data_IF_751063096429
#
_entry.id   IF_751063096429
#
_cell.length_a   1.000
_cell.length_b   1.000
_cell.length_c   1.000
_cell.angle_alpha   90.00
_cell.angle_beta   90.00
_cell.angle_gamma   90.00
#
_symmetry.space_group_name_H-M   'P 1'
#
loop_
_entity.id
_entity.type
_entity.pdbx_description
1 polymer ?
#
# COMPACT_ATOMS: atom_id res chain seq x y z
N UNK A 1 -47.10 30.13 -11.50
CA UNK A 1 -46.32 29.33 -12.40
C UNK A 1 -45.14 28.57 -11.44
N UNK A 2 -45.58 26.66 -11.18
CA UNK A 2 -44.26 26.02 -10.88
C UNK A 2 -45.44 24.83 -11.51
N UNK A 3 -44.44 24.17 -11.96
CA UNK A 3 -45.11 22.37 -12.05
C UNK A 3 -43.42 21.88 -12.72
N UNK A 4 -43.14 20.61 -11.72
CA UNK A 4 -42.17 19.99 -11.94
C UNK A 4 -42.80 18.99 -13.07
N UNK A 5 -42.00 18.30 -14.33
CA UNK A 5 -42.08 17.30 -14.59
C UNK A 5 -41.77 16.07 -14.21
N UNK A 6 -42.60 15.02 -13.98
CA UNK A 6 -42.04 13.82 -13.63
C UNK A 6 -41.13 12.96 -14.56
N UNK A 7 -40.49 11.85 -13.18
CA UNK A 7 -39.38 11.16 -14.46
C UNK A 7 -40.45 9.88 -14.57
N UNK A 8 -40.82 9.10 -15.58
CA UNK A 8 -41.75 7.61 -15.99
C UNK A 8 -40.57 7.18 -16.81
N UNK A 9 -40.26 6.09 -16.36
CA UNK A 9 -39.72 4.77 -16.73
C UNK A 9 -40.55 3.52 -17.40
N UNK A 10 -41.05 3.45 -18.30
CA UNK A 10 -41.23 2.42 -19.17
C UNK A 10 -40.83 1.40 -19.37
N UNK A 11 -41.24 0.31 -19.24
CA UNK A 11 -40.43 -0.99 -19.58
C UNK A 11 -40.51 -1.29 -21.13
N UNK A 12 -39.55 -1.91 -21.62
CA UNK A 12 -39.82 -2.69 -23.24
C UNK A 12 -39.84 -4.11 -22.89
N UNK A 13 -41.42 -3.88 -23.22
CA UNK A 13 -41.52 -5.56 -23.60
C UNK A 13 -41.60 -6.26 -25.10
N UNK A 14 -40.37 -7.51 -25.04
CA UNK A 14 -40.17 -7.80 -26.43
C UNK A 14 -40.95 -9.51 -25.87
N UNK A 15 -42.32 -9.60 -26.92
CA UNK A 15 -42.71 -10.70 -26.84
C UNK A 15 -42.95 -11.11 -28.07
N UNK A 16 -42.22 -12.07 -28.46
CA UNK A 16 -42.10 -12.98 -29.98
C UNK A 16 -43.37 -13.39 -30.99
N UNK A 17 -42.59 -13.41 -32.25
CA UNK A 17 -43.13 -14.37 -33.30
C UNK A 17 -42.13 -15.04 -33.94
N UNK A 18 -42.18 -16.06 -34.14
CA UNK A 18 -41.68 -17.24 -35.25
C UNK A 18 -42.15 -17.18 -36.54
N UNK A 19 -41.49 -17.24 -37.20
CA UNK A 19 -41.90 -17.57 -38.98
C UNK A 19 -40.49 -18.18 -39.66
N UNK A 20 -40.52 -19.16 -39.96
CA UNK A 20 -40.15 -20.35 -40.95
C UNK A 20 -40.95 -20.22 -41.84
N UNK A 21 -39.94 -20.04 -43.22
CA UNK A 21 -40.00 -21.03 -44.70
C UNK A 21 -39.18 -20.80 -45.31
N UNK A 22 -38.11 -21.78 -45.94
CA UNK A 22 -36.97 -21.64 -46.80
C UNK A 22 -36.37 -22.70 -47.26
N UNK A 23 -36.97 -23.87 -48.09
CA UNK A 23 -36.32 -25.06 -48.59
C UNK A 23 -35.83 -26.08 -48.29
N UNK A 24 -36.22 -27.26 -48.48
CA UNK A 24 -36.24 -28.99 -48.22
C UNK A 24 -35.35 -29.77 -49.03
N UNK A 25 -34.77 -30.74 -48.58
CA UNK A 25 -34.65 -32.29 -48.87
C UNK A 25 -33.24 -32.91 -48.47
N UNK A 26 -33.77 -34.04 -47.94
CA UNK A 26 -33.27 -35.00 -47.79
C UNK A 26 -31.69 -35.99 -47.83
N UNK A 27 -30.77 -36.37 -47.68
CA UNK A 27 -30.24 -37.17 -47.08
C UNK A 27 -29.00 -37.72 -46.37
N UNK A 28 -28.88 -39.29 -45.56
CA UNK A 28 -28.36 -38.98 -44.48
C UNK A 28 -26.50 -40.17 -44.80
N UNK A 29 -26.22 -39.99 -43.44
CA UNK A 29 -24.41 -40.49 -43.10
C UNK A 29 -23.55 -40.48 -44.19
N UNK A 30 -22.63 -40.30 -42.96
CA UNK A 30 -21.25 -40.95 -43.36
C UNK A 30 -20.09 -40.42 -43.93
N UNK A 31 -19.11 -39.58 -43.08
CA UNK A 31 -17.75 -39.55 -43.19
C UNK A 31 -17.06 -38.38 -42.06
N UNK A 32 -16.21 -39.31 -41.21
CA UNK A 32 -15.54 -38.20 -40.19
C UNK A 32 -14.38 -37.95 -41.22
N UNK A 33 -13.60 -37.39 -40.24
CA UNK A 33 -13.73 -36.04 -39.82
C UNK A 33 -12.32 -34.64 -39.99
N UNK A 34 -13.12 -33.75 -40.30
CA UNK A 34 -11.68 -32.49 -40.45
C UNK A 34 -12.13 -31.21 -39.72
N UNK A 35 -11.26 -31.28 -38.61
CA UNK A 35 -11.07 -29.83 -38.06
C UNK A 35 -11.28 -28.19 -38.96
N UNK A 36 -12.25 -28.10 -38.25
CA UNK A 36 -11.38 -26.45 -37.98
C UNK A 36 -12.31 -26.18 -36.13
N UNK A 37 -12.08 -26.82 -35.39
CA UNK A 37 -12.55 -25.69 -33.92
C UNK A 37 -11.25 -24.66 -33.81
N UNK A 38 -11.57 -23.63 -34.57
CA UNK A 38 -10.57 -22.30 -33.39
C UNK A 38 -11.00 -22.70 -32.38
N UNK A 39 -10.23 -23.18 -31.53
CA UNK A 39 -9.66 -23.19 -30.38
C UNK A 39 -9.17 -22.00 -29.79
N UNK A 40 -9.66 -20.44 -29.77
CA UNK A 40 -9.32 -19.62 -29.27
C UNK A 40 -9.24 -19.89 -28.34
N UNK A 41 -7.23 -20.59 -28.23
CA UNK A 41 -6.61 -20.65 -26.81
C UNK A 41 -6.59 -19.17 -26.11
N UNK A 42 -7.29 -19.13 -25.04
CA UNK A 42 -7.18 -18.15 -24.05
C UNK A 42 -5.90 -18.39 -23.38
N UNK A 43 -5.07 -18.19 -23.74
CA UNK A 43 -3.90 -17.61 -22.98
C UNK A 43 -4.13 -17.49 -21.49
N UNK A 44 -3.93 -18.27 -20.90
CA UNK A 44 -4.53 -17.69 -18.92
C UNK A 44 -3.64 -16.50 -19.18
N UNK A 45 -4.32 -14.90 -19.00
CA UNK A 45 -4.17 -13.91 -18.68
C UNK A 45 -3.23 -14.30 -16.93
N UNK A 46 -1.94 -14.72 -17.16
CA UNK A 46 -0.46 -14.52 -16.07
C UNK A 46 -0.70 -13.53 -15.80
N UNK A 47 -1.57 -12.83 -15.27
CA UNK A 47 -1.03 -11.53 -14.29
C UNK A 47 0.16 -11.73 -13.99
N UNK A 48 1.16 -11.28 -14.36
CA UNK A 48 3.05 -11.16 -13.95
C UNK A 48 2.57 -10.55 -12.52
N UNK A 49 3.01 -11.10 -11.20
CA UNK A 49 3.27 -10.64 -10.17
C UNK A 49 4.31 -9.91 -9.83
N UNK A 50 4.19 -8.76 -9.42
CA UNK A 50 4.29 -7.19 -8.96
C UNK A 50 5.64 -6.96 -7.45
N UNK A 51 6.56 -6.61 -7.72
CA UNK A 51 7.65 -6.42 -6.50
C UNK A 51 7.50 -5.04 -5.96
N UNK A 52 6.78 -4.86 -4.47
CA UNK A 52 7.56 -3.56 -3.92
C UNK A 52 8.30 -3.70 -3.04
N UNK A 53 9.68 -2.96 -3.02
CA UNK A 53 10.70 -2.88 -2.10
C UNK A 53 10.25 -1.94 -0.87
N UNK A 54 9.73 -2.55 0.37
CA UNK A 54 9.35 -1.67 1.20
C UNK A 54 10.54 -1.12 2.16
N UNK A 55 11.06 0.08 2.72
CA UNK A 55 12.20 0.37 3.07
C UNK A 55 11.43 1.06 4.53
N UNK A 56 12.35 0.99 5.78
CA UNK A 56 11.94 1.41 6.70
C UNK A 56 13.15 2.73 7.17
N UNK A 57 12.97 4.01 7.55
CA UNK A 57 14.18 4.62 8.13
C UNK A 57 13.61 5.08 9.34
N UNK A 58 14.84 5.31 10.36
CA UNK A 58 14.01 6.37 11.51
C UNK A 58 15.60 7.59 11.51
N UNK A 59 15.21 8.82 10.97
CA UNK A 59 15.55 10.07 11.50
C UNK A 59 15.50 10.99 12.79
N UNK A 60 16.13 12.09 12.89
CA UNK A 60 15.97 12.64 14.59
C UNK A 60 16.45 14.02 14.36
N UNK A 61 15.83 14.71 14.60
CA UNK A 61 15.99 16.02 14.41
C UNK A 61 15.75 16.27 16.29
N UNK A 62 16.57 17.60 16.67
CA UNK A 62 16.36 17.51 18.10
C UNK A 62 16.88 19.57 18.32
N UNK A 63 16.02 20.28 19.18
CA UNK A 63 16.07 21.32 19.35
C UNK A 63 16.52 21.67 20.94
N UNK A 64 17.55 22.22 21.57
CA UNK A 64 17.82 22.36 23.15
C UNK A 64 18.97 21.41 23.66
N UNK A 65 19.32 20.33 22.64
CA UNK A 65 20.02 19.34 23.37
C UNK A 65 21.22 19.38 23.81
N UNK A 66 21.72 18.64 25.22
CA UNK A 66 22.17 19.32 25.91
C UNK A 66 23.36 17.39 26.32
N UNK A 67 24.45 17.55 26.04
CA UNK A 67 25.35 18.38 25.23
C UNK A 67 25.14 19.82 24.07
N UNK A 68 24.34 18.47 23.44
CA UNK A 68 24.25 19.40 21.96
C UNK A 68 23.10 18.48 21.35
N UNK A 69 22.33 19.00 20.00
CA UNK A 69 21.66 18.16 19.34
C UNK A 69 21.86 17.18 18.79
N UNK A 70 23.06 17.44 18.42
CA UNK A 70 23.85 15.98 18.05
C UNK A 70 24.37 14.72 18.90
N UNK A 71 24.49 15.11 20.03
CA UNK A 71 24.58 14.22 20.92
C UNK A 71 23.06 13.23 21.08
N UNK A 72 22.36 14.56 21.47
CA UNK A 72 20.20 13.58 21.77
C UNK A 72 20.33 12.77 20.62
N UNK A 73 20.81 13.35 19.17
CA UNK A 73 20.26 12.38 18.18
C UNK A 73 21.28 10.95 17.80
N UNK A 74 22.20 10.86 18.39
CA UNK A 74 23.32 9.91 18.41
C UNK A 74 22.62 8.76 19.85
N UNK A 75 22.31 9.30 20.75
CA UNK A 75 21.76 8.42 21.79
C UNK A 75 19.82 7.87 21.08
N UNK A 76 19.35 8.99 20.36
CA UNK A 76 17.65 8.52 19.68
C UNK A 76 18.38 6.98 18.91
N UNK A 77 19.64 7.46 17.87
CA UNK A 77 19.97 6.65 16.85
C UNK A 77 20.25 5.14 17.82
N UNK A 78 20.99 5.48 18.68
CA UNK A 78 21.43 4.06 19.64
C UNK A 78 20.40 2.80 19.93
N UNK A 79 18.99 3.61 20.53
CA UNK A 79 17.82 3.21 20.93
C UNK A 79 16.66 2.65 20.11
N UNK A 80 16.33 3.47 19.30
CA UNK A 80 15.30 3.33 17.81
C UNK A 80 15.89 2.50 16.85
N UNK A 81 15.38 1.78 16.49
CA UNK A 81 16.08 1.05 15.25
C UNK A 81 14.84 0.70 14.37
N UNK A 82 15.28 0.48 13.21
CA UNK A 82 14.00 0.29 12.21
C UNK A 82 13.12 -1.32 12.52
N UNK A 83 13.77 -1.86 13.02
CA UNK A 83 13.17 -3.48 13.40
C UNK A 83 11.88 -3.33 14.42
N UNK A 84 12.03 -2.34 15.34
CA UNK A 84 11.00 -2.10 16.27
C UNK A 84 9.56 -1.54 15.81
N UNK A 85 9.10 -1.57 14.59
CA UNK A 85 8.77 -1.03 13.75
C UNK A 85 7.87 -2.32 13.11
N UNK A 86 6.62 -2.72 13.03
CA UNK A 86 6.26 -3.90 12.63
C UNK A 86 4.96 -3.15 11.26
N UNK A 87 5.79 -3.64 10.31
CA UNK A 87 5.24 -3.29 8.75
C UNK A 87 3.83 -3.75 8.87
N UNK A 88 2.84 -3.58 7.50
CA UNK A 88 1.88 -4.19 7.55
C UNK A 88 1.69 -3.88 5.65
N UNK A 89 1.70 -4.74 4.95
CA UNK A 89 1.24 -4.36 3.56
C UNK A 89 -0.41 -4.83 2.97
N UNK A 90 -1.21 -4.47 3.05
CA UNK A 90 -2.17 -4.81 2.46
C UNK A 90 -2.33 -4.23 0.92
N UNK A 91 -2.42 -5.48 0.39
CA UNK A 91 -2.79 -5.53 -1.50
C UNK A 91 -3.42 -6.59 -2.13
N UNK A 92 -3.51 -6.51 -3.17
CA UNK A 92 -3.70 -8.53 -3.43
C UNK A 92 -2.70 -9.29 -3.39
N UNK A 93 -3.16 -9.96 -2.82
CA UNK A 93 -2.41 -11.63 -2.54
C UNK A 93 -0.90 -11.06 -1.70
N UNK A 94 -0.64 -9.64 -0.95
CA UNK A 94 0.88 -9.22 -0.65
C UNK A 94 1.55 -10.57 -0.06
N UNK A 95 3.31 -10.96 0.23
CA UNK A 95 3.41 -11.57 0.47
C UNK A 95 4.89 -11.06 0.49
N UNK A 96 5.84 -10.97 1.63
CA UNK A 96 5.36 -10.82 3.27
C UNK A 96 4.05 -10.13 3.41
N UNK A 97 2.94 -10.31 3.85
CA UNK A 97 1.87 -9.12 4.02
C UNK A 97 2.60 -8.35 5.77
N UNK A 98 3.41 -8.84 6.15
CA UNK A 98 3.88 -8.90 7.86
C UNK A 98 5.21 -8.43 7.67
N UNK A 99 5.87 -8.14 8.43
CA UNK A 99 7.93 -7.95 8.83
C UNK A 99 7.76 -6.66 9.54
N UNK A 100 9.03 -7.14 10.26
CA UNK A 100 9.62 -6.22 11.10
C UNK A 100 10.33 -5.33 9.85
N UNK A 101 10.69 -3.79 10.20
CA UNK A 101 10.92 -2.70 9.37
C UNK A 101 12.63 -2.74 9.25
N UNK A 102 12.97 -2.43 8.31
CA UNK A 102 14.84 -2.64 7.47
C UNK A 102 14.82 -1.79 6.77
N UNK A 103 16.41 -0.92 7.25
CA UNK A 103 16.37 0.27 6.17
C UNK A 103 17.06 -0.78 5.08
N UNK A 104 17.26 -1.77 4.86
CA UNK A 104 17.93 -2.56 3.20
C UNK A 104 17.02 -3.00 3.00
N UNK A 105 15.54 -2.65 3.48
CA UNK A 105 14.18 -2.87 2.79
C UNK A 105 13.29 -4.01 3.26
N UNK A 106 12.50 -4.67 2.65
CA UNK A 106 11.88 -6.39 2.55
C UNK A 106 11.09 -6.31 1.51
N UNK A 107 11.23 -6.86 0.40
CA UNK A 107 10.20 -7.26 -0.81
C UNK A 107 9.29 -7.80 -0.49
N UNK A 108 8.52 -7.61 -0.98
CA UNK A 108 6.88 -7.59 -1.10
C UNK A 108 6.44 -7.66 -2.75
N UNK A 109 5.93 -9.32 -2.41
CA UNK A 109 5.49 -9.52 -4.12
C UNK A 109 3.73 -9.68 -4.00
N UNK A 110 3.37 -8.88 -4.47
CA UNK A 110 1.24 -8.69 -4.81
C UNK A 110 1.63 -8.90 -6.15
N UNK A 111 0.25 -8.44 -6.21
CA UNK A 111 -0.68 -8.97 -7.74
C UNK A 111 -1.33 -7.50 -8.30
N UNK A 112 -1.45 -6.63 -9.27
CA UNK A 112 -1.62 -6.01 -9.51
C UNK A 112 -2.78 -4.87 -8.86
N UNK A 113 -2.69 -3.43 -8.73
CA UNK A 113 -3.74 -2.78 -8.31
C UNK A 113 -2.82 -2.12 -6.96
N UNK A 114 -3.81 -1.32 -6.12
CA UNK A 114 -3.82 -0.45 -5.21
C UNK A 114 -3.20 -1.14 -4.06
N UNK A 115 -2.37 -0.86 -3.23
CA UNK A 115 -1.75 -1.13 -2.18
C UNK A 115 -1.73 -0.05 -0.67
N UNK A 116 -1.71 -0.71 0.58
CA UNK A 116 -1.60 0.05 1.71
C UNK A 116 -0.33 -0.40 2.39
N UNK A 117 0.40 0.45 2.77
CA UNK A 117 1.63 -0.05 3.86
C UNK A 117 0.96 0.76 5.27
N UNK A 118 1.54 0.48 6.28
CA UNK A 118 0.88 0.91 7.78
C UNK A 118 1.88 -0.03 8.43
N UNK A 119 2.54 0.84 9.58
CA UNK A 119 2.90 0.65 11.06
C UNK A 119 2.84 0.61 11.92
N UNK A 120 3.21 -0.30 12.97
CA UNK A 120 2.97 0.42 14.39
C UNK A 120 3.53 1.55 15.06
N UNK A 121 2.35 2.00 15.93
CA UNK A 121 2.62 3.22 17.03
C UNK A 121 4.48 3.16 17.46
N UNK A 122 4.99 4.05 17.62
CA UNK A 122 5.76 4.45 19.11
C UNK A 122 5.29 5.37 19.51
N UNK A 123 5.76 5.32 21.04
CA UNK A 123 5.74 6.20 21.43
C UNK A 123 7.31 6.30 22.47
N UNK A 124 7.24 8.14 21.94
CA UNK A 124 8.72 8.52 22.54
C UNK A 124 8.85 8.37 23.70
N UNK A 125 7.90 7.85 24.97
CA UNK A 125 7.59 8.03 26.59
C UNK A 125 9.02 7.06 27.06
N UNK A 126 9.54 6.30 26.64
CA UNK A 126 10.99 5.92 27.10
C UNK A 126 12.10 6.35 26.92
N UNK A 127 11.84 7.24 25.44
CA UNK A 127 13.18 7.87 25.13
C UNK A 127 13.11 9.54 25.58
N UNK A 128 12.13 9.81 25.88
CA UNK A 128 11.80 11.08 27.31
C UNK A 128 12.69 10.63 28.69
N UNK A 129 11.87 9.79 29.13
CA UNK A 129 12.12 9.42 30.40
C UNK A 129 13.69 9.30 30.79
N UNK A 130 14.75 8.95 29.38
CA UNK A 130 16.21 8.54 29.41
C UNK A 130 16.54 10.10 28.91
N UNK A 131 16.03 11.01 28.38
CA UNK A 131 16.55 12.30 27.91
C UNK A 131 16.73 13.26 29.48
N UNK A 132 15.66 12.86 30.10
CA UNK A 132 15.28 13.64 31.08
C UNK A 132 14.04 14.45 30.96
N UNK A 133 13.49 14.64 32.23
CA UNK A 133 12.00 15.18 32.79
C UNK A 133 11.70 16.96 31.72
N UNK A 134 12.73 17.28 31.07
CA UNK A 134 12.42 18.44 30.06
C UNK A 134 11.79 18.11 28.47
N UNK A 135 12.60 16.65 28.38
CA UNK A 135 12.51 16.01 27.21
C UNK A 135 11.18 16.00 26.21
N UNK A 136 10.56 16.21 25.53
CA UNK A 136 9.50 16.09 24.91
C UNK A 136 10.09 15.48 23.32
N UNK A 137 9.04 14.07 23.05
CA UNK A 137 9.46 13.75 22.10
C UNK A 137 7.89 13.93 20.93
N UNK A 138 8.37 13.95 19.77
CA UNK A 138 7.19 14.04 18.30
C UNK A 138 7.71 12.88 17.63
N UNK A 139 6.53 12.35 17.15
CA UNK A 139 6.98 11.24 15.97
C UNK A 139 6.25 11.81 15.05
N UNK A 140 6.77 12.51 13.42
CA UNK A 140 6.47 12.54 12.46
C UNK A 140 6.84 11.24 11.52
N UNK A 141 5.91 11.25 10.57
CA UNK A 141 6.00 10.01 9.62
C UNK A 141 6.07 10.79 8.23
N UNK A 142 7.01 10.09 7.30
CA UNK A 142 7.12 10.62 6.39
C UNK A 142 7.09 9.45 4.93
N UNK A 143 7.21 9.62 3.89
CA UNK A 143 6.84 8.42 2.94
C UNK A 143 7.78 9.32 1.26
N UNK A 144 8.69 8.46 0.79
CA UNK A 144 9.44 9.10 -0.18
C UNK A 144 9.23 7.50 -1.26
N UNK A 145 9.19 7.79 -2.70
CA UNK A 145 9.57 6.84 -3.30
C UNK A 145 8.43 7.04 -4.50
N UNK A 146 7.64 5.67 -4.71
CA UNK A 146 6.43 5.32 -5.56
C UNK A 146 5.00 4.77 -4.83
N UNK A 147 5.48 5.76 -3.13
CA UNK A 147 3.81 5.70 -2.82
C UNK A 147 3.40 7.18 -2.30
N UNK A 148 2.81 7.48 -1.89
CA UNK A 148 2.00 8.75 -1.32
C UNK A 148 1.34 8.18 0.08
N UNK A 149 2.09 9.33 1.38
CA UNK A 149 1.98 9.40 2.33
C UNK A 149 0.24 10.22 2.29
N UNK A 150 -0.62 9.51 3.28
CA UNK A 150 -1.82 10.00 3.55
C UNK A 150 -2.15 10.41 4.99
N UNK A 151 -1.48 11.35 4.78
CA UNK A 151 -1.47 12.58 6.04
C UNK A 151 -2.97 13.42 6.49
N UNK A 152 -3.32 12.92 7.29
CA UNK A 152 -4.71 13.97 7.84
C UNK A 152 -4.25 14.80 9.44
N UNK A 153 -4.20 16.02 9.62
CA UNK A 153 -3.85 17.07 10.90
C UNK A 153 -4.43 16.28 12.21
N UNK A 154 -4.46 14.93 12.29
CA UNK A 154 -4.95 14.23 13.67
C UNK A 154 -4.37 13.51 14.10
N UNK A 155 -3.95 12.26 13.20
CA UNK A 155 -3.94 10.67 13.14
C UNK A 155 -2.17 10.95 13.67
N UNK A 156 -1.56 10.00 14.83
CA UNK A 156 -0.95 10.02 14.83
C UNK A 156 0.09 8.70 14.01
N UNK A 157 -0.69 8.06 13.12
CA UNK A 157 -0.78 6.93 12.97
C UNK A 157 -1.03 7.16 11.00
N UNK A 158 -0.11 7.40 10.04
CA UNK A 158 0.16 7.30 8.38
C UNK A 158 0.55 6.73 7.87
N UNK A 159 -0.80 6.14 7.20
CA UNK A 159 -0.47 5.09 6.11
C UNK A 159 -0.06 5.53 5.04
N UNK A 160 0.60 4.65 4.12
CA UNK A 160 1.42 4.92 2.30
C UNK A 160 0.42 4.35 1.93
N UNK A 161 0.10 4.87 0.24
CA UNK A 161 -0.40 4.35 -0.52
C UNK A 161 0.48 4.25 -1.74
N UNK A 162 0.03 3.11 -2.67
CA UNK A 162 0.19 3.58 -4.15
C UNK A 162 -0.42 2.38 -5.07
N UNK A 163 -0.10 2.71 -6.23
CA UNK A 163 -0.50 1.34 -7.47
C UNK A 163 0.61 0.65 -8.20
N UNK A 164 0.49 -0.74 -8.04
CA UNK A 164 1.14 -0.74 -8.79
C UNK A 164 1.05 -1.94 -10.07
N UNK A 165 1.51 -1.68 -11.08
CA UNK A 165 1.26 -2.09 -12.63
C UNK A 165 1.53 -3.74 -12.86
N UNK A 166 1.10 -4.78 -13.55
CA UNK A 166 1.81 -6.08 -13.45
C UNK A 166 3.17 -6.40 -14.59
N UNK A 167 3.68 -7.14 -13.33
CA UNK A 167 5.17 -7.39 -13.66
C UNK A 167 6.33 -6.13 -13.44
N UNK A 168 5.77 -4.81 -12.77
CA UNK A 168 6.12 -3.55 -12.09
C UNK A 168 6.98 -3.86 -10.78
N UNK A 169 8.31 -2.96 -10.76
CA UNK A 169 8.97 -3.15 -9.48
C UNK A 169 8.70 -1.87 -8.90
N UNK A 170 8.57 -1.39 -8.35
CA UNK A 170 8.50 -0.16 -6.98
C UNK A 170 9.44 -0.27 -5.68
N UNK A 171 9.25 0.78 -5.40
CA UNK A 171 10.02 1.23 -3.86
C UNK A 171 9.49 2.18 -3.10
N UNK A 172 8.92 2.22 -1.79
CA UNK A 172 8.25 2.94 -1.22
C UNK A 172 9.25 3.19 0.30
N UNK A 173 9.76 4.02 0.41
CA UNK A 173 10.79 3.96 1.76
C UNK A 173 9.78 5.62 3.02
N UNK A 174 9.20 4.09 4.08
CA UNK A 174 9.38 5.25 4.55
C UNK A 174 9.99 5.39 6.04
N UNK A 175 9.51 6.82 6.70
CA UNK A 175 10.78 7.62 7.51
C UNK A 175 10.10 7.79 8.61
N UNK A 176 10.52 7.88 9.74
CA UNK A 176 9.90 8.29 10.66
C UNK A 176 11.15 9.21 11.60
N UNK A 177 10.66 10.68 11.48
CA UNK A 177 11.30 11.48 12.11
C UNK A 177 10.72 11.25 13.80
N UNK A 178 12.21 11.39 14.86
CA UNK A 178 12.21 11.41 16.18
C UNK A 178 12.12 12.96 16.51
N UNK A 179 11.43 13.73 16.61
CA UNK A 179 11.88 14.96 16.79
C UNK A 179 11.63 15.22 18.65
N UNK A 180 13.13 15.85 18.99
CA UNK A 180 13.33 15.95 20.73
C UNK A 180 13.41 17.07 20.77
N UNK A 181 12.65 17.72 21.84
CA UNK A 181 13.16 19.36 22.43
C UNK A 181 13.51 19.48 24.06
N UNK A 182 14.64 20.11 24.29
CA UNK A 182 15.12 20.11 25.44
C UNK A 182 15.58 18.59 26.33
N UNK A 183 16.32 17.95 25.43
CA UNK A 183 16.77 16.21 25.95
C UNK A 183 18.36 16.27 26.56
N UNK A 184 18.62 16.18 27.50
CA UNK A 184 19.83 15.52 28.06
C UNK A 184 20.47 14.62 27.71
N UNK A 185 21.47 13.98 26.88
CA UNK A 185 21.44 12.74 26.49
C UNK A 185 22.53 12.49 27.44
N UNK A 186 22.36 10.98 27.43
CA UNK A 186 23.11 9.97 28.94
C UNK A 186 24.59 9.86 28.16
N UNK A 187 25.32 9.95 29.28
CA UNK A 187 26.44 9.96 29.13
C UNK A 187 27.62 10.44 27.90
N UNK A 188 27.14 11.51 27.60
CA UNK A 188 28.33 12.51 27.02
C UNK A 188 29.41 13.12 27.95
N UNK A 189 30.49 13.01 27.08
CA UNK A 189 31.79 13.59 27.65
C UNK A 189 31.68 14.55 29.05
#
# INVERSE_FOLDING_TARGET
MITSGSLDFESIVINSANAQNGRNTTLEQMGSPSNNAELNELTPISEESSTLLVTKSIRCESDLGIPSNEAVCQFVSSNVESNQFTITVTGNNSNPSNFQGSINGTEVTLNPGNYTVSETQFDPMNLENSLGETAIGTVSTSAEGDCTAQFTTFDAFQNVTGTIDSGESQKCDIINTIEITAGDAPGGP
#
